data_IF_276408920633
#
_entry.id   IF_276408920633
#
_cell.length_a   1.000
_cell.length_b   1.000
_cell.length_c   1.000
_cell.angle_alpha   90.00
_cell.angle_beta   90.00
_cell.angle_gamma   90.00
#
_symmetry.space_group_name_H-M   'P 1'
#
loop_
_entity.id
_entity.type
_entity.pdbx_description
1 polymer ?
#
# COMPACT_ATOMS: atom_id res chain seq x y z
N UNK A 1 40.75 -4.29 -19.62
CA UNK A 1 39.47 -4.66 -18.47
C UNK A 1 39.00 -3.17 -18.09
N UNK A 2 39.75 -2.21 -18.13
CA UNK A 2 39.55 -0.94 -17.20
C UNK A 2 38.78 0.16 -18.48
N UNK A 3 38.75 -0.42 -19.56
CA UNK A 3 38.32 0.52 -19.89
C UNK A 3 36.56 0.00 -20.21
N UNK A 4 36.39 -1.00 -20.04
CA UNK A 4 34.80 -1.74 -19.84
C UNK A 4 34.16 -1.02 -18.79
N UNK A 5 35.27 -0.93 -17.64
CA UNK A 5 34.65 -0.35 -16.89
C UNK A 5 34.06 1.03 -16.36
N UNK A 6 34.96 1.94 -17.02
CA UNK A 6 34.65 3.22 -17.73
C UNK A 6 33.22 3.39 -18.28
N UNK A 7 33.16 2.37 -19.60
CA UNK A 7 31.83 2.80 -20.50
C UNK A 7 30.35 2.33 -19.52
N UNK A 8 31.05 1.22 -18.73
CA UNK A 8 29.77 1.10 -17.50
C UNK A 8 29.17 2.17 -17.07
N UNK A 9 30.35 2.31 -15.96
CA UNK A 9 30.22 4.00 -15.16
C UNK A 9 29.50 5.00 -16.13
N UNK A 10 30.07 5.17 -17.11
CA UNK A 10 29.40 6.45 -18.07
C UNK A 10 28.15 6.06 -18.13
N UNK A 11 27.48 4.99 -18.63
CA UNK A 11 26.17 4.54 -18.84
C UNK A 11 25.27 4.54 -17.39
N UNK A 12 26.05 4.25 -16.58
CA UNK A 12 25.14 4.20 -15.32
C UNK A 12 24.80 5.90 -14.96
N UNK A 13 25.80 6.49 -15.26
CA UNK A 13 25.67 8.44 -15.05
C UNK A 13 24.22 8.80 -15.67
N UNK A 14 24.21 8.43 -17.26
CA UNK A 14 23.59 8.38 -18.04
C UNK A 14 22.20 8.22 -17.86
N UNK A 15 22.15 7.20 -17.50
CA UNK A 15 20.39 6.42 -16.83
C UNK A 15 19.95 7.06 -15.54
N UNK A 16 21.07 7.32 -14.94
CA UNK A 16 20.75 8.50 -13.52
C UNK A 16 20.09 9.90 -13.65
N UNK A 17 21.25 10.33 -15.10
CA UNK A 17 20.34 11.67 -15.08
C UNK A 17 18.96 11.64 -15.72
N UNK A 18 18.65 10.39 -16.34
CA UNK A 18 17.44 10.25 -17.58
C UNK A 18 16.28 10.24 -15.96
N UNK A 19 16.46 9.07 -14.97
CA UNK A 19 15.68 9.30 -13.55
C UNK A 19 15.36 10.22 -12.97
N UNK A 20 16.44 11.06 -13.07
CA UNK A 20 15.73 12.51 -12.35
C UNK A 20 15.94 13.20 -12.90
N UNK A 21 15.27 13.44 -14.55
CA UNK A 21 14.90 14.33 -15.84
C UNK A 21 13.49 13.93 -15.28
N UNK A 22 12.89 13.12 -15.32
CA UNK A 22 11.68 11.97 -15.14
C UNK A 22 11.00 12.35 -14.09
N UNK A 23 12.13 12.19 -12.41
CA UNK A 23 11.18 12.46 -11.77
C UNK A 23 10.83 14.13 -11.24
N UNK A 24 12.01 14.85 -11.86
CA UNK A 24 11.69 16.27 -11.61
C UNK A 24 10.36 16.56 -12.46
N UNK A 25 10.57 16.30 -13.99
CA UNK A 25 9.11 16.35 -14.22
C UNK A 25 7.92 16.40 -14.01
N UNK A 26 7.73 14.71 -13.31
CA UNK A 26 6.36 14.56 -12.60
C UNK A 26 6.31 15.24 -11.58
N UNK A 27 7.10 15.62 -10.36
CA UNK A 27 7.14 16.15 -9.42
C UNK A 27 6.45 17.90 -9.44
N UNK A 28 6.90 18.32 -11.18
CA UNK A 28 6.41 19.46 -11.20
C UNK A 28 4.90 19.73 -11.78
N UNK A 29 4.65 18.47 -12.99
CA UNK A 29 3.15 18.34 -12.80
C UNK A 29 2.22 18.07 -11.84
N UNK A 30 3.05 17.42 -10.99
CA UNK A 30 1.63 16.84 -9.69
C UNK A 30 2.15 18.04 -9.01
N UNK A 31 2.92 19.16 -8.83
CA UNK A 31 2.10 20.83 -8.27
C UNK A 31 1.98 21.35 -9.00
N UNK A 32 2.23 21.83 -10.34
CA UNK A 32 1.99 22.54 -11.23
C UNK A 32 0.02 22.81 -11.70
N UNK A 33 -0.47 21.83 -11.22
CA UNK A 33 -1.76 20.97 -12.06
C UNK A 33 -2.99 20.97 -10.97
N UNK A 34 -3.93 21.27 -10.84
CA UNK A 34 -4.94 21.13 -9.95
C UNK A 34 -5.29 19.65 -9.87
N UNK A 35 -5.46 18.83 -11.04
CA UNK A 35 -5.70 17.70 -10.85
C UNK A 35 -4.46 16.96 -10.12
N UNK A 36 -2.64 17.22 -10.36
CA UNK A 36 -1.99 16.40 -10.02
C UNK A 36 -1.58 16.24 -8.83
N UNK A 37 -2.19 18.02 -7.87
CA UNK A 37 -2.49 17.98 -6.73
C UNK A 37 -3.65 17.30 -5.81
N UNK A 38 -4.85 17.33 -6.42
CA UNK A 38 -5.75 16.28 -6.09
C UNK A 38 -5.79 14.66 -6.28
N UNK A 39 -4.42 14.16 -7.12
CA UNK A 39 -4.21 12.81 -7.05
C UNK A 39 -3.13 12.50 -6.18
N UNK A 40 -2.25 13.43 -5.87
CA UNK A 40 -1.19 13.25 -4.98
C UNK A 40 -2.02 13.16 -3.58
N UNK A 41 -3.02 14.13 -3.06
CA UNK A 41 -3.49 14.33 -1.92
C UNK A 41 -4.19 12.40 -1.67
N UNK A 42 -5.00 12.54 -2.53
CA UNK A 42 -5.77 10.97 -2.81
C UNK A 42 -4.42 9.92 -2.56
N UNK A 43 -3.85 9.79 -3.25
CA UNK A 43 -2.77 8.77 -2.75
C UNK A 43 -1.95 8.82 -1.70
N UNK A 44 -1.49 10.20 -1.00
CA UNK A 44 -1.28 10.22 -0.12
C UNK A 44 -2.31 9.72 1.53
N UNK A 45 -3.36 10.16 1.11
CA UNK A 45 -4.55 9.49 2.25
C UNK A 45 -4.54 8.14 2.09
N UNK A 46 -4.72 7.62 1.23
CA UNK A 46 -4.61 6.01 0.94
C UNK A 46 -3.52 5.59 1.15
N UNK A 47 -2.11 6.07 0.89
CA UNK A 47 -1.10 5.57 1.54
C UNK A 47 -0.85 5.56 2.95
N UNK A 48 -1.47 6.52 3.73
CA UNK A 48 -1.38 6.40 5.33
C UNK A 48 -2.24 5.44 5.76
N UNK A 49 -3.81 4.91 4.77
CA UNK A 49 -4.59 4.03 5.77
C UNK A 49 -3.72 2.74 5.51
N UNK A 50 -3.32 2.45 4.23
CA UNK A 50 -2.30 1.35 3.59
C UNK A 50 -1.36 0.62 4.75
N UNK A 51 -0.46 2.04 4.90
CA UNK A 51 0.56 1.88 6.31
C UNK A 51 0.25 1.30 7.64
N UNK A 52 -1.15 1.69 7.95
CA UNK A 52 -1.83 1.21 9.39
C UNK A 52 -2.87 0.30 9.50
N UNK A 53 -3.02 -0.68 8.34
CA UNK A 53 -3.29 -1.93 7.82
C UNK A 53 -2.64 -2.94 9.23
N UNK A 54 -3.74 -3.41 9.97
CA UNK A 54 -3.37 -4.55 10.87
C UNK A 54 -4.62 -5.50 10.61
N UNK A 55 -3.77 -6.58 10.88
CA UNK A 55 -4.30 -8.51 10.43
C UNK A 55 -6.06 -8.26 11.55
N UNK A 56 -6.67 -8.08 11.68
CA UNK A 56 -8.01 -8.73 11.94
C UNK A 56 -7.65 -9.45 13.16
N UNK A 57 -7.31 -10.61 12.91
CA UNK A 57 -6.87 -12.11 13.83
C UNK A 57 -6.14 -11.37 14.87
N UNK A 58 -5.16 -10.73 14.81
CA UNK A 58 -3.83 -10.53 15.72
C UNK A 58 -5.17 -9.22 16.54
N UNK A 59 -5.58 -8.30 15.84
CA UNK A 59 -6.86 -7.64 16.55
C UNK A 59 -7.66 -7.88 17.62
N UNK A 60 -7.78 -9.36 17.26
CA UNK A 60 -8.76 -9.77 18.14
C UNK A 60 -8.49 -10.34 19.04
N UNK A 61 -7.19 -10.83 19.25
CA UNK A 61 -6.30 -12.02 20.07
C UNK A 61 -5.62 -10.34 21.13
N UNK A 62 -5.40 -9.14 20.37
CA UNK A 62 -4.83 -8.27 21.42
C UNK A 62 -6.05 -7.96 22.43
N UNK A 63 -5.77 -7.56 23.44
CA UNK A 63 -6.42 -7.17 24.96
C UNK A 63 -6.36 -5.89 25.24
N UNK A 64 -5.82 -4.96 24.40
CA UNK A 64 -5.55 -4.16 24.50
C UNK A 64 -6.46 -2.99 23.21
N UNK A 65 -7.34 -4.18 22.32
CA UNK A 65 -8.22 -3.60 21.34
C UNK A 65 -9.47 -3.24 22.30
N UNK A 66 -10.23 -2.28 22.29
CA UNK A 66 -11.59 -1.95 22.44
C UNK A 66 -12.60 -2.99 22.86
N UNK A 67 -13.29 -3.47 24.02
CA UNK A 67 -14.11 -4.89 23.62
C UNK A 67 -15.34 -4.56 21.95
N UNK A 68 -15.46 -3.31 21.85
CA UNK A 68 -16.84 -2.91 21.23
C UNK A 68 -16.01 -3.59 19.35
N UNK A 69 -15.26 -3.26 19.47
CA UNK A 69 -14.23 -2.93 18.03
C UNK A 69 -14.00 -4.65 17.95
N UNK A 70 -13.22 -5.21 18.92
CA UNK A 70 -12.56 -6.53 19.19
C UNK A 70 -14.27 -7.01 18.43
N UNK A 71 -15.42 -7.40 19.41
CA UNK A 71 -16.56 -8.09 18.83
C UNK A 71 -17.08 -7.87 17.50
N UNK A 72 -17.08 -6.85 16.91
CA UNK A 72 -17.37 -6.47 15.29
C UNK A 72 -16.03 -7.52 14.79
N UNK A 73 -15.09 -7.20 14.85
CA UNK A 73 -14.09 -7.71 14.08
C UNK A 73 -14.22 -9.27 14.03
N UNK A 74 -14.63 -9.79 15.66
CA UNK A 74 -14.92 -11.10 15.69
C UNK A 74 -15.68 -11.78 14.26
N UNK A 75 -16.94 -10.80 14.78
CA UNK A 75 -18.15 -11.26 13.67
C UNK A 75 -17.41 -11.39 12.77
N UNK A 76 -17.09 -10.68 11.93
CA UNK A 76 -16.52 -10.50 10.28
C UNK A 76 -15.68 -11.58 10.00
N UNK A 77 -14.81 -12.03 11.14
CA UNK A 77 -14.04 -13.46 10.82
C UNK A 77 -15.18 -14.55 10.95
N UNK A 78 -16.14 -14.39 11.72
CA UNK A 78 -17.19 -15.85 12.06
C UNK A 78 -17.67 -15.78 10.26
N UNK A 79 -18.45 -14.56 10.00
CA UNK A 79 -19.67 -14.37 8.72
C UNK A 79 -18.57 -15.04 7.56
N UNK A 80 -17.18 -14.48 7.79
CA UNK A 80 -16.15 -15.22 6.40
C UNK A 80 -15.96 -16.65 6.93
N UNK A 81 -15.85 -17.55 7.71
CA UNK A 81 -15.76 -18.76 7.84
C UNK A 81 -17.35 -19.41 7.29
N UNK A 82 -17.92 -18.97 7.76
CA UNK A 82 -19.46 -19.64 7.17
C UNK A 82 -19.94 -18.92 5.73
N UNK A 83 -19.14 -18.28 5.47
CA UNK A 83 -19.25 -18.17 3.66
C UNK A 83 -18.34 -19.07 2.96
N UNK A 84 -17.03 -19.62 3.49
CA UNK A 84 -16.72 -20.33 2.77
C UNK A 84 -16.99 -22.07 3.74
N UNK A 85 -17.41 -22.33 4.26
CA UNK A 85 -17.71 -23.47 5.39
C UNK A 85 -19.12 -23.92 4.96
N UNK A 86 -19.85 -23.07 4.85
CA UNK A 86 -21.79 -23.60 4.72
C UNK A 86 -21.85 -23.06 3.55
N UNK A 87 -21.29 -21.75 2.80
CA UNK A 87 -22.18 -21.37 1.56
C UNK A 87 -21.06 -22.04 0.14
N UNK A 88 -20.13 -22.16 0.53
CA UNK A 88 -18.75 -22.81 -0.30
C UNK A 88 -18.64 -21.61 -1.36
N UNK A 89 -18.78 -20.44 -0.50
CA UNK A 89 -17.96 -19.07 -1.21
C UNK A 89 -16.69 -18.83 -1.07
N UNK A 90 -15.95 -18.57 -1.69
CA UNK A 90 -14.44 -18.01 -1.85
C UNK A 90 -14.42 -16.98 -1.18
N UNK A 91 -14.03 -16.67 0.24
CA UNK A 91 -13.50 -15.70 1.11
C UNK A 91 -11.78 -15.22 1.11
N UNK A 92 -11.73 -14.96 -0.51
CA UNK A 92 -10.49 -14.18 -0.76
C UNK A 92 -9.83 -13.46 0.32
N UNK A 93 -9.06 -12.61 -0.32
CA UNK A 93 -8.53 -11.89 1.37
C UNK A 93 -9.00 -10.47 1.53
N UNK A 94 -10.10 -10.28 1.01
CA UNK A 94 -11.21 -9.18 1.57
C UNK A 94 -11.21 -9.26 3.04
N UNK A 95 -11.53 -8.40 3.72
CA UNK A 95 -11.96 -7.82 5.03
C UNK A 95 -10.83 -8.48 6.14
N UNK A 96 -9.32 -9.16 5.55
CA UNK A 96 -8.34 -9.39 6.56
C UNK A 96 -7.43 -8.64 7.26
N UNK A 97 -8.06 -7.26 6.71
CA UNK A 97 -7.20 -6.28 7.58
C UNK A 97 -8.24 -4.95 8.20
N UNK A 98 -7.81 -4.05 9.25
CA UNK A 98 -8.38 -3.38 9.64
C UNK A 98 -7.53 -1.95 10.21
N UNK A 99 -7.88 -0.82 10.00
CA UNK A 99 -7.21 0.55 10.40
C UNK A 99 -7.81 1.48 11.33
#
# INVERSE_FOLDING_TARGET
>A
MRERRRLVRARWGGIGLIVLGVLAGTALLVAATPMGRYLARGAWAEARILARRRSITALVADSATAPAVRAKLRLVLEARAFAVDSLGLPAKDAFTQFT
#
